data_IF_442370045324
#
_entry.id   IF_442370045324
#
_cell.length_a   1.000
_cell.length_b   1.000
_cell.length_c   1.000
_cell.angle_alpha   90.00
_cell.angle_beta   90.00
_cell.angle_gamma   90.00
#
_symmetry.space_group_name_H-M   'P 1'
#
loop_
_entity.id
_entity.type
_entity.pdbx_description
1 polymer ?
#
# COMPACT_ATOMS: atom_id res chain seq x y z
N UNK A 1 18.07 13.75 14.89
CA UNK A 1 16.76 13.24 14.41
C UNK A 1 17.30 12.77 12.97
N UNK A 2 17.25 11.28 12.85
CA UNK A 2 17.36 11.35 11.26
C UNK A 2 16.27 11.69 10.50
N UNK A 3 16.47 12.54 9.56
CA UNK A 3 15.38 12.74 8.01
C UNK A 3 15.49 11.31 7.96
N UNK A 4 13.55 11.23 7.69
CA UNK A 4 12.80 10.21 7.25
C UNK A 4 13.03 9.90 5.64
N UNK A 5 13.47 11.32 5.00
CA UNK A 5 13.45 11.57 3.61
C UNK A 5 14.70 11.60 3.10
N UNK A 6 15.73 11.34 4.08
CA UNK A 6 17.03 11.28 3.42
C UNK A 6 17.34 10.56 2.33
N UNK A 7 17.34 10.80 1.41
CA UNK A 7 17.96 10.08 -0.10
C UNK A 7 18.95 8.95 0.37
N UNK A 8 18.99 8.12 0.33
CA UNK A 8 19.81 7.07 -0.08
C UNK A 8 20.46 7.23 -1.41
N UNK A 9 22.09 7.21 -1.48
CA UNK A 9 23.05 7.14 -1.70
C UNK A 9 23.22 7.72 -3.53
N UNK A 10 23.45 7.57 -4.26
CA UNK A 10 23.46 7.18 -6.06
C UNK A 10 24.00 6.10 -6.34
N UNK A 11 24.89 5.62 -5.65
CA UNK A 11 25.71 4.35 -6.08
C UNK A 11 24.68 2.84 -5.37
N UNK A 12 23.60 3.21 -5.27
CA UNK A 12 22.88 2.04 -4.36
C UNK A 12 21.70 2.02 -5.39
N UNK A 13 21.31 3.41 -6.41
CA UNK A 13 20.27 3.65 -7.36
C UNK A 13 20.80 2.53 -8.52
N UNK A 14 22.00 2.49 -9.27
CA UNK A 14 22.71 2.21 -10.28
C UNK A 14 22.94 0.71 -10.31
N UNK A 15 22.92 0.02 -9.44
CA UNK A 15 22.90 -1.02 -9.25
C UNK A 15 21.80 -2.22 -8.83
N UNK A 16 20.73 -1.52 -8.65
CA UNK A 16 18.96 -2.00 -8.50
C UNK A 16 18.86 -1.57 -10.23
N UNK A 17 19.09 -0.42 -10.53
CA UNK A 17 18.38 0.05 -12.16
C UNK A 17 19.11 -1.07 -13.47
N UNK A 18 19.82 -1.83 -13.62
CA UNK A 18 20.59 -3.19 -14.19
C UNK A 18 19.51 -4.07 -13.77
N UNK A 19 19.37 -4.34 -13.28
CA UNK A 19 18.72 -6.11 -12.85
C UNK A 19 17.43 -5.43 -12.72
N UNK A 20 16.44 -4.25 -12.42
CA UNK A 20 15.62 -4.30 -12.93
C UNK A 20 15.22 -3.70 -14.50
N UNK A 21 15.99 -3.33 -15.41
CA UNK A 21 15.71 -3.62 -16.23
C UNK A 21 15.60 -4.61 -16.80
N UNK A 22 16.35 -6.19 -16.69
CA UNK A 22 16.10 -7.13 -17.03
C UNK A 22 15.63 -8.00 -16.44
N UNK A 23 15.38 -7.88 -15.12
CA UNK A 23 13.63 -9.09 -14.74
C UNK A 23 12.78 -8.14 -14.79
N UNK A 24 12.82 -6.91 -14.36
CA UNK A 24 11.32 -5.55 -13.85
C UNK A 24 10.44 -5.40 -14.81
N UNK A 25 11.02 -6.00 -16.16
CA UNK A 25 9.05 -6.01 -17.09
C UNK A 25 8.16 -6.73 -16.73
N UNK A 26 9.13 -7.76 -16.07
CA UNK A 26 7.74 -9.28 -15.96
C UNK A 26 7.51 -10.03 -14.53
N UNK A 27 8.90 -9.82 -14.00
CA UNK A 27 9.06 -10.04 -12.59
C UNK A 27 9.42 -9.39 -11.88
N UNK A 28 8.51 -9.05 -10.77
CA UNK A 28 8.68 -7.87 -9.67
C UNK A 28 7.12 -7.40 -8.97
N UNK A 29 7.46 -6.81 -8.02
CA UNK A 29 6.17 -5.72 -7.07
C UNK A 29 5.93 -4.74 -7.76
N UNK A 30 4.81 -4.10 -7.94
CA UNK A 30 4.24 -2.86 -8.47
C UNK A 30 4.62 -2.02 -7.89
N UNK A 31 4.85 -0.64 -8.64
CA UNK A 31 5.28 0.69 -7.40
C UNK A 31 5.20 1.27 -8.08
N UNK A 32 4.60 1.93 -9.84
CA UNK A 32 3.93 3.04 -10.17
C UNK A 32 3.43 2.64 -11.58
N UNK A 33 2.98 3.55 -12.28
CA UNK A 33 2.69 3.85 -13.78
C UNK A 33 3.40 4.90 -14.22
N UNK A 34 4.27 4.73 -15.18
CA UNK A 34 4.95 5.84 -16.41
C UNK A 34 3.38 5.65 -17.22
N UNK A 35 3.27 6.93 -16.95
CA UNK A 35 1.44 7.91 -17.73
C UNK A 35 1.80 9.33 -18.38
N UNK A 36 0.94 9.96 -18.63
CA UNK A 36 1.06 11.23 -19.29
C UNK A 36 -0.32 11.40 -18.44
N UNK A 37 -1.26 10.70 -17.80
CA UNK A 37 -2.51 11.04 -17.43
C UNK A 37 -2.47 11.69 -15.92
N UNK A 38 -2.91 12.73 -15.85
CA UNK A 38 -2.83 13.00 -14.40
C UNK A 38 -3.50 12.28 -13.18
N UNK A 39 -3.51 11.47 -13.20
CA UNK A 39 -3.95 10.04 -11.96
C UNK A 39 -2.73 9.51 -11.42
N UNK A 40 -3.00 9.48 -9.67
CA UNK A 40 -2.18 8.66 -8.71
C UNK A 40 -3.09 7.90 -8.22
N UNK A 41 -2.53 6.65 -7.49
CA UNK A 41 -2.93 5.67 -6.68
C UNK A 41 -2.83 6.30 -5.32
N UNK A 42 -4.10 7.18 -4.63
CA UNK A 42 -3.93 6.74 -2.79
C UNK A 42 -3.87 5.42 -2.49
N UNK A 43 -3.24 4.85 -1.69
CA UNK A 43 -3.56 3.58 -1.00
C UNK A 43 -3.34 3.89 0.51
N UNK A 44 -4.48 2.88 1.04
CA UNK A 44 -4.30 2.63 2.73
C UNK A 44 -4.09 1.71 3.24
N UNK A 45 -3.31 1.43 4.10
CA UNK A 45 -2.71 -0.21 4.72
C UNK A 45 -3.50 0.04 6.12
N UNK A 46 -3.38 -1.22 6.39
CA UNK A 46 -3.86 -1.75 8.26
C UNK A 46 -5.34 -1.75 8.19
N UNK A 47 -6.01 -1.24 7.49
CA UNK A 47 -7.56 -1.30 7.76
C UNK A 47 -8.45 -2.24 7.76
N UNK A 48 -9.71 -2.37 7.97
CA UNK A 48 -10.45 -1.15 7.94
C UNK A 48 -10.15 -0.67 9.61
N UNK A 49 -10.55 0.70 9.76
CA UNK A 49 -10.97 0.70 10.89
C UNK A 49 -12.41 1.99 11.02
N UNK A 50 -12.92 1.53 12.47
CA UNK A 50 -14.30 2.25 12.84
C UNK A 50 -14.20 3.74 12.76
N UNK A 51 -13.10 3.74 13.41
CA UNK A 51 -13.08 5.62 13.51
C UNK A 51 -12.47 6.57 12.02
N UNK A 52 -11.47 6.00 11.69
CA UNK A 52 -11.11 6.80 10.31
C UNK A 52 -11.29 6.45 9.08
N UNK A 53 -11.55 4.84 8.67
CA UNK A 53 -12.23 4.51 7.33
C UNK A 53 -13.36 5.22 7.15
N UNK A 54 -14.24 5.55 8.07
CA UNK A 54 -15.61 6.14 7.16
C UNK A 54 -15.41 7.76 7.20
N UNK A 55 -14.54 8.36 7.79
CA UNK A 55 -14.16 9.73 7.70
C UNK A 55 -13.50 9.95 6.66
N UNK A 56 -12.39 9.24 6.00
CA UNK A 56 -11.55 9.56 4.95
C UNK A 56 -12.31 8.67 3.42
N UNK A 57 -13.84 7.72 3.77
CA UNK A 57 -14.45 7.29 2.56
C UNK A 57 -15.05 9.11 2.27
N UNK A 58 -15.51 9.65 3.94
CA UNK A 58 -16.50 10.75 3.44
C UNK A 58 -15.93 11.75 2.71
N UNK A 59 -14.57 12.05 2.74
CA UNK A 59 -13.86 13.20 2.43
C UNK A 59 -13.95 12.53 0.75
N UNK A 60 -13.11 10.96 0.49
CA UNK A 60 -12.74 10.76 -0.78
C UNK A 60 -14.69 11.22 -1.44
N UNK A 61 -15.34 10.59 -1.15
CA UNK A 61 -16.70 11.12 -1.84
C UNK A 61 -16.89 12.68 -2.47
N UNK A 62 -16.72 13.55 -0.91
CA UNK A 62 -16.55 14.40 -1.38
C UNK A 62 -15.77 15.61 -2.53
N UNK A 63 -14.50 14.57 -2.85
CA UNK A 63 -13.37 15.23 -3.73
C UNK A 63 -13.75 14.17 -4.91
N UNK A 64 -14.92 13.75 -5.06
CA UNK A 64 -15.31 12.53 -5.75
C UNK A 64 -13.89 11.72 -6.98
N UNK A 65 -13.46 10.94 -5.51
CA UNK A 65 -11.89 10.51 -5.83
C UNK A 65 -12.00 9.03 -5.32
N UNK A 66 -11.60 8.28 -6.10
CA UNK A 66 -11.11 6.73 -5.43
C UNK A 66 -9.79 6.38 -5.31
N UNK A 67 -9.68 5.52 -4.44
CA UNK A 67 -8.46 4.90 -3.91
C UNK A 67 -8.90 3.20 -3.45
N UNK A 68 -7.67 2.73 -3.24
CA UNK A 68 -7.29 1.21 -3.01
C UNK A 68 -7.00 1.21 -1.27
N UNK A 69 -7.72 0.66 -0.80
CA UNK A 69 -7.64 0.14 1.05
C UNK A 69 -6.98 -1.70 0.86
N UNK A 70 -5.74 -1.81 1.15
CA UNK A 70 -5.08 -2.81 1.60
C UNK A 70 -5.32 -3.71 3.43
N UNK A 71 -6.53 -3.95 3.09
CA UNK A 71 -7.29 -4.55 4.61
C UNK A 71 -6.13 -5.98 4.79
N UNK A 72 -6.20 -5.89 6.23
CA UNK A 72 -6.29 -6.91 7.19
C UNK A 72 -7.58 -7.90 7.35
N UNK A 73 -7.06 -9.47 7.00
CA UNK A 73 -8.57 -10.05 7.04
C UNK A 73 -9.10 -9.69 8.58
N UNK A 74 -8.48 -9.88 9.20
CA UNK A 74 -8.88 -9.68 11.01
C UNK A 74 -9.48 -8.50 11.30
N UNK A 75 -9.55 -7.44 10.48
CA UNK A 75 -10.38 -5.97 10.56
C UNK A 75 -11.48 -5.80 9.72
N UNK A 76 -10.91 -6.59 8.83
CA UNK A 76 -12.07 -6.78 7.22
C UNK A 76 -13.51 -7.50 8.09
N UNK A 77 -13.16 -8.64 8.80
CA UNK A 77 -13.89 -9.62 9.69
C UNK A 77 -15.03 -9.57 10.68
N UNK A 78 -14.08 -8.57 11.66
CA UNK A 78 -14.60 -6.94 12.55
C UNK A 78 -15.77 -6.06 12.00
N UNK A 79 -15.14 -5.46 11.02
CA UNK A 79 -16.11 -4.48 10.11
C UNK A 79 -16.72 -4.53 9.17
N UNK A 80 -17.41 -5.64 8.58
CA UNK A 80 -17.62 -6.28 7.52
C UNK A 80 -18.59 -5.09 6.48
N UNK A 81 -19.08 -3.95 7.48
CA UNK A 81 -19.92 -3.30 6.97
C UNK A 81 -19.38 -1.95 6.19
N UNK A 82 -18.05 -2.06 6.56
CA UNK A 82 -17.34 -0.70 6.77
C UNK A 82 -16.39 -1.53 5.17
N UNK A 83 -16.22 -2.84 5.29
CA UNK A 83 -15.84 -3.55 3.85
C UNK A 83 -16.75 -3.22 2.66
N UNK A 84 -17.81 -3.60 2.73
CA UNK A 84 -19.06 -3.33 2.07
C UNK A 84 -19.57 -1.99 1.38
N UNK A 85 -19.03 -1.06 2.53
CA UNK A 85 -19.16 0.49 2.34
C UNK A 85 -18.00 0.85 1.05
N UNK A 86 -16.79 0.46 1.41
CA UNK A 86 -15.74 0.59 0.57
C UNK A 86 -15.70 0.15 -0.82
N UNK A 87 -16.80 -0.92 -1.32
CA UNK A 87 -16.82 -1.90 -2.68
C UNK A 87 -17.67 -0.64 -3.18
N UNK A 88 -19.07 -0.44 -2.13
CA UNK A 88 -20.08 0.36 -2.46
C UNK A 88 -19.77 1.92 -3.16
N UNK A 89 -18.66 2.08 -2.43
CA UNK A 89 -18.34 3.69 -2.77
C UNK A 89 -17.29 3.76 -4.20
N UNK A 90 -17.51 2.54 -4.51
CA UNK A 90 -16.07 2.42 -5.57
C UNK A 90 -14.77 2.37 -5.86
N UNK A 91 -14.52 2.15 -4.22
CA UNK A 91 -13.11 1.76 -4.34
C UNK A 91 -12.78 0.58 -4.51
N UNK A 92 -11.57 0.76 -4.53
CA UNK A 92 -10.63 -1.47 -4.24
C UNK A 92 -10.56 -1.68 -3.19
N UNK A 93 -10.64 -3.27 -3.33
CA UNK A 93 -9.82 -3.98 -2.16
C UNK A 93 -8.58 -4.81 -2.25
N UNK A 94 -7.63 -4.55 -1.30
CA UNK A 94 -6.25 -5.57 -2.21
C UNK A 94 -6.38 -5.96 -0.50
N UNK A 95 -5.50 -7.09 -0.34
CA UNK A 95 -5.11 -7.90 0.29
C UNK A 95 -4.35 -7.47 1.17
N UNK A 96 -3.55 -7.03 3.00
CA UNK A 96 -2.49 -6.77 3.52
C UNK A 96 -2.24 -8.13 4.42
N UNK A 97 -2.61 -8.93 4.13
CA UNK A 97 -2.56 -10.52 4.76
C UNK A 97 -3.33 -10.35 6.57
N UNK A 98 -3.06 -11.27 6.93
CA UNK A 98 -4.54 -11.77 7.84
C UNK A 98 -4.49 -10.84 9.16
N UNK A 99 -3.10 -10.18 9.80
CA UNK A 99 -2.98 -10.10 11.15
C UNK A 99 -1.41 -9.10 11.38
N UNK A 100 -1.57 -8.41 10.07
CA UNK A 100 -0.04 -7.58 10.02
C UNK A 100 1.65 -8.20 10.36
N UNK A 101 1.93 -9.68 9.99
CA UNK A 101 2.39 -9.93 10.70
C UNK A 101 3.31 -10.55 9.20
N UNK A 102 4.68 -10.11 9.46
CA UNK A 102 5.68 -10.38 8.64
C UNK A 102 5.69 -11.80 7.56
N UNK A 103 5.89 -11.33 6.21
CA UNK A 103 5.64 -12.43 5.40
C UNK A 103 7.30 -13.20 5.30
N UNK A 104 8.40 -12.57 5.44
CA UNK A 104 9.64 -12.75 5.49
C UNK A 104 10.00 -13.26 6.33
N UNK A 105 10.56 -14.68 5.53
CA UNK A 105 10.63 -16.03 6.55
C UNK A 105 9.93 -17.15 5.92
N UNK A 106 8.54 -17.21 5.61
CA UNK A 106 7.48 -18.11 4.81
C UNK A 106 8.04 -18.90 3.57
N UNK A 107 8.18 -19.96 3.72
CA UNK A 107 8.19 -20.95 2.52
C UNK A 107 6.95 -20.41 1.13
N UNK A 108 7.79 -20.28 0.24
CA UNK A 108 6.21 -20.69 -1.17
C UNK A 108 5.28 -21.32 -0.64
N UNK A 109 5.40 -22.22 -0.88
CA UNK A 109 4.36 -23.25 -0.37
C UNK A 109 3.52 -22.85 0.71
N UNK A 110 3.88 -22.18 2.05
CA UNK A 110 3.51 -21.83 3.39
C UNK A 110 2.48 -20.48 3.00
N UNK A 111 3.54 -19.72 2.05
CA UNK A 111 3.00 -18.13 2.21
C UNK A 111 1.39 -18.36 0.77
N UNK A 112 1.99 -19.23 -0.12
CA UNK A 112 0.43 -19.32 -1.13
C UNK A 112 -0.75 -19.89 -0.28
N UNK A 113 -0.80 -20.59 0.34
CA UNK A 113 -1.70 -21.62 1.28
C UNK A 113 -2.32 -20.90 2.09
N UNK A 114 -1.19 -19.72 2.73
CA UNK A 114 -1.33 -18.48 4.20
C UNK A 114 -2.75 -17.61 3.12
N UNK A 115 -2.06 -17.28 1.97
CA UNK A 115 -2.58 -15.86 1.29
C UNK A 115 -4.07 -16.14 0.22
N UNK A 116 -3.67 -17.39 0.08
CA UNK A 116 -5.30 -18.12 -0.92
C UNK A 116 -5.92 -17.87 -0.07
N UNK A 117 -5.91 -18.48 0.99
CA UNK A 117 -6.64 -18.84 2.03
C UNK A 117 -7.51 -17.45 2.67
N UNK A 118 -6.53 -16.65 2.79
CA UNK A 118 -6.88 -14.91 2.92
C UNK A 118 -7.68 -14.39 2.01
N UNK A 119 -6.87 -14.14 0.66
CA UNK A 119 -7.58 -13.57 -0.18
C UNK A 119 -9.53 -14.32 -0.16
N UNK A 120 -9.20 -15.46 -0.46
CA UNK A 120 -10.39 -15.89 -0.25
C UNK A 120 -11.75 -16.06 0.82
N UNK A 121 -10.71 -15.57 1.87
CA UNK A 121 -11.62 -15.12 2.94
C UNK A 121 -12.52 -13.37 2.96
N UNK A 122 -11.42 -12.42 2.33
CA UNK A 122 -11.64 -11.24 2.01
C UNK A 122 -12.51 -10.73 0.90
N UNK A 123 -12.09 -12.07 -0.38
CA UNK A 123 -13.12 -11.65 -1.09
C UNK A 123 -14.88 -12.84 -0.71
N UNK A 124 -14.69 -12.93 0.46
CA UNK A 124 -15.90 -13.28 0.97
C UNK A 124 -16.77 -12.14 1.41
N UNK A 125 -15.85 -11.80 2.57
CA UNK A 125 -16.51 -10.48 2.98
C UNK A 125 -16.44 -9.08 3.01
N UNK A 126 -16.23 -9.09 1.45
CA UNK A 126 -16.10 -7.72 0.13
C UNK A 126 -17.01 -8.22 -0.68
N UNK A 127 -17.57 -9.41 -1.26
CA UNK A 127 -18.56 -9.90 -1.92
C UNK A 127 -18.06 -9.28 -3.89
N UNK A 128 -16.54 -9.16 -3.63
CA UNK A 128 -15.45 -9.12 -4.68
C UNK A 128 -14.46 -9.90 -4.70
N UNK A 129 -13.91 -10.38 -5.78
CA UNK A 129 -12.52 -11.09 -6.41
C UNK A 129 -11.35 -9.75 -5.58
N UNK A 130 -10.44 -10.56 -4.68
CA UNK A 130 -9.62 -10.01 -4.14
C UNK A 130 -8.11 -10.02 -5.32
N UNK A 131 -7.79 -9.23 -5.84
CA UNK A 131 -6.16 -9.04 -6.99
C UNK A 131 -5.07 -9.03 -6.70
N UNK A 132 -5.02 -7.73 -5.91
CA UNK A 132 -3.69 -7.80 -5.03
C UNK A 132 -3.30 -8.03 -3.54
N UNK A 133 -2.23 -7.73 -3.86
CA UNK A 133 -1.91 -7.90 -2.29
C UNK A 133 -0.42 -7.22 -1.96
N UNK A 134 -0.34 -6.61 -0.53
CA UNK A 134 1.02 -5.84 -0.19
C UNK A 134 1.29 -6.58 0.96
N UNK A 135 2.35 -6.26 0.96
CA UNK A 135 2.87 -7.53 2.07
C UNK A 135 3.51 -6.26 3.53
N UNK A 136 2.87 -6.66 4.63
CA UNK A 136 3.56 -5.94 5.60
C UNK A 136 4.80 -5.31 5.59
N UNK A 137 4.36 -4.08 6.13
CA UNK A 137 6.37 -3.33 6.07
C UNK A 137 6.97 -3.70 4.94
N UNK A 138 6.55 -3.66 3.96
CA UNK A 138 7.16 -3.93 2.57
C UNK A 138 7.99 -5.15 2.22
N UNK A 139 8.02 -6.20 3.62
CA UNK A 139 8.96 -7.21 3.53
C UNK A 139 8.68 -8.61 2.95
N UNK A 140 9.32 -8.90 1.93
CA UNK A 140 9.48 -9.71 0.82
C UNK A 140 10.73 -10.33 0.76
N UNK A 141 10.66 -11.62 0.55
CA UNK A 141 11.68 -12.32 0.04
C UNK A 141 11.66 -13.17 -1.57
N UNK A 142 12.31 -13.63 -2.38
CA UNK A 142 11.83 -14.68 -3.20
C UNK A 142 11.12 -15.61 -3.26
N UNK A 143 11.16 -16.50 -2.13
CA UNK A 143 10.04 -17.32 -1.33
C UNK A 143 9.04 -16.69 -1.50
N UNK A 144 8.63 -15.99 -0.92
CA UNK A 144 7.55 -15.09 -0.65
C UNK A 144 6.34 -14.79 -1.47
N UNK A 145 7.80 -14.23 -2.57
CA UNK A 145 7.11 -13.72 -3.71
C UNK A 145 6.39 -14.61 -4.67
N UNK A 146 7.12 -15.41 -4.58
CA UNK A 146 7.05 -16.58 -5.58
C UNK A 146 5.47 -17.61 -5.09
N UNK A 147 5.44 -17.41 -3.60
CA UNK A 147 4.10 -17.62 -3.29
C UNK A 147 2.44 -17.00 -2.92
N UNK A 148 3.08 -15.49 -3.16
CA UNK A 148 1.97 -14.73 -3.48
C UNK A 148 1.59 -14.88 -4.52
N UNK A 149 2.43 -14.75 -5.77
CA UNK A 149 2.23 -15.26 -7.46
C UNK A 149 1.79 -16.50 -7.59
N UNK A 150 1.75 -17.41 -6.60
CA UNK A 150 1.01 -18.85 -6.76
C UNK A 150 -0.12 -18.84 -6.10
N UNK A 151 -0.69 -17.83 -5.46
CA UNK A 151 -1.70 -17.81 -4.91
C UNK A 151 -2.76 -16.51 -5.69
N UNK A 152 -2.42 -16.55 -6.51
CA UNK A 152 -2.75 -15.67 -8.09
C UNK A 152 -3.55 -14.11 -7.56
N UNK A 153 -2.15 -13.84 -6.63
CA UNK A 153 -2.47 -11.85 -6.10
C UNK A 153 -0.71 -11.46 -6.75
N UNK A 154 -1.49 -10.37 -7.23
CA UNK A 154 -0.38 -9.17 -8.06
C UNK A 154 0.39 -8.51 -6.45
N UNK A 155 1.54 -8.48 -6.97
CA UNK A 155 2.14 -7.56 -5.49
C UNK A 155 2.26 -6.14 -5.95
N UNK A 156 1.74 -5.30 -5.01
CA UNK A 156 1.67 -3.91 -5.12
C UNK A 156 2.66 -3.46 -3.92
N UNK A 157 3.12 -2.74 -4.36
CA UNK A 157 3.91 -1.95 -3.50
C UNK A 157 3.67 -0.37 -3.58
N UNK A 158 4.50 0.71 -3.08
CA UNK A 158 4.56 2.07 -3.24
C UNK A 158 5.96 2.55 -3.91
N UNK A 159 5.73 3.95 -4.71
CA UNK A 159 7.21 4.67 -5.11
C UNK A 159 6.99 5.57 -4.05
N UNK A 160 6.04 6.25 -3.60
CA UNK A 160 6.26 7.38 -2.43
C UNK A 160 5.35 6.90 -1.05
N UNK A 161 6.71 6.77 -0.28
CA UNK A 161 5.65 6.49 1.51
C UNK A 161 5.59 8.06 1.89
N UNK A 162 4.41 8.41 2.82
CA UNK A 162 3.85 9.50 3.39
C UNK A 162 4.36 9.77 4.50
N UNK A 163 4.95 8.63 5.48
CA UNK A 163 5.49 8.68 6.25
C UNK A 163 4.46 9.39 7.56
N UNK A 164 3.24 9.01 6.99
CA UNK A 164 2.45 9.21 8.60
C UNK A 164 1.90 8.21 9.62
N UNK A 165 3.35 7.39 9.29
CA UNK A 165 3.40 6.07 10.48
C UNK A 165 4.59 6.77 11.67
N UNK A 166 5.48 7.92 11.38
CA UNK A 166 6.41 8.22 11.33
C UNK A 166 6.77 9.57 12.66
N UNK A 167 5.44 9.85 13.50
CA UNK A 167 5.29 11.21 14.11
C UNK A 167 5.05 11.97 13.74
N UNK A 168 5.30 12.42 12.21
CA UNK A 168 5.10 14.28 11.56
C UNK A 168 3.64 14.53 11.92
N UNK A 169 3.42 15.42 11.69
CA UNK A 169 1.67 16.24 11.85
C UNK A 169 1.25 15.94 10.43
N UNK A 170 0.36 16.36 10.55
CA UNK A 170 -0.66 15.97 9.64
C UNK A 170 -0.53 17.11 7.99
N UNK A 171 -0.29 18.33 8.37
CA UNK A 171 0.20 19.55 7.36
C UNK A 171 2.07 19.03 6.74
N UNK A 172 2.72 18.54 7.12
CA UNK A 172 3.56 18.03 6.86
C UNK A 172 3.99 17.09 6.24
N UNK A 173 3.36 15.74 7.01
CA UNK A 173 2.93 14.86 5.75
C UNK A 173 1.91 15.06 4.38
N UNK A 174 0.97 16.03 4.89
CA UNK A 174 0.58 16.16 3.33
C UNK A 174 1.34 16.99 2.19
N UNK A 175 2.17 18.40 2.62
CA UNK A 175 3.38 18.71 1.99
C UNK A 175 3.80 17.84 1.48
N UNK A 176 4.70 17.02 2.23
CA UNK A 176 5.75 15.95 1.61
C UNK A 176 5.17 15.16 0.10
N UNK A 177 4.12 14.53 0.66
CA UNK A 177 2.91 13.71 -0.27
C UNK A 177 3.11 15.07 -1.86
N UNK A 178 2.23 15.96 -1.24
CA UNK A 178 1.76 16.76 -2.52
C UNK A 178 2.95 16.83 -3.25
N UNK A 179 4.05 17.69 -2.43
CA UNK A 179 5.46 18.06 -3.86
C UNK A 179 6.13 16.98 -4.61
N UNK A 180 6.07 15.16 -3.65
CA UNK A 180 6.64 14.51 -3.94
C UNK A 180 5.79 13.40 -4.95
N UNK A 181 4.49 13.26 -5.53
CA UNK A 181 3.69 12.65 -5.90
C UNK A 181 4.17 13.17 -7.49
N UNK A 182 3.84 12.38 -8.05
CA UNK A 182 4.42 12.67 -9.54
C UNK A 182 2.73 11.68 -10.56
N UNK A 183 2.28 12.27 -11.88
CA UNK A 183 1.89 11.41 -12.69
C UNK A 183 1.98 9.75 -12.14
N UNK A 184 0.89 8.89 -11.83
CA UNK A 184 1.27 7.61 -12.02
C UNK A 184 1.64 7.26 -10.31
N UNK A 185 1.94 7.97 -9.45
CA UNK A 185 2.69 7.71 -8.15
C UNK A 185 1.64 6.37 -7.68
N UNK A 186 1.93 5.57 -6.82
CA UNK A 186 1.34 5.20 -5.79
C UNK A 186 1.69 5.37 -4.28
N UNK A 187 0.98 5.97 -3.78
CA UNK A 187 1.65 6.51 -2.53
C UNK A 187 0.88 5.85 -1.46
N UNK A 188 1.23 5.35 -0.60
CA UNK A 188 1.42 4.85 0.94
C UNK A 188 0.67 5.62 2.09
N UNK A 189 -0.56 5.24 2.72
CA UNK A 189 -1.06 5.81 3.72
C UNK A 189 -1.45 4.66 4.26
N UNK A 190 -2.23 5.14 5.42
CA UNK A 190 -2.53 4.31 6.74
C UNK A 190 -4.34 4.64 7.12
N UNK A 191 -5.00 3.49 7.15
CA UNK A 191 -6.26 4.26 8.06
C UNK A 191 -6.62 3.62 8.95
N UNK A 192 -5.37 3.26 9.31
CA UNK A 192 -4.56 2.78 11.05
C UNK A 192 -3.62 2.63 11.29
N UNK A 193 -2.83 2.28 12.11
CA UNK A 193 -1.70 2.15 12.57
C UNK A 193 -2.12 0.49 13.13
N UNK A 194 -1.96 -0.96 12.43
CA UNK A 194 -2.23 -2.24 12.95
C UNK A 194 -1.76 -2.87 14.55
N UNK A 195 -0.06 -1.80 14.18
CA UNK A 195 1.45 -1.68 15.22
C UNK A 195 0.70 -0.49 16.71
N UNK A 196 0.28 0.43 16.41
CA UNK A 196 0.01 1.34 17.39
C UNK A 196 -1.33 1.92 17.43
N UNK A 197 -2.31 0.78 17.62
CA UNK A 197 -3.39 1.85 17.90
C UNK A 197 -3.96 2.87 18.45
N UNK A 198 -2.90 3.35 19.23
CA UNK A 198 -2.68 4.63 19.93
C UNK A 198 -3.01 6.03 19.86
N UNK A 199 -2.28 5.58 17.89
CA UNK A 199 -1.44 6.81 17.39
C UNK A 199 -3.21 8.08 17.35
N UNK A 200 -2.83 8.71 17.39
CA UNK A 200 -3.38 9.92 17.62
C UNK A 200 -3.42 11.22 16.47
N UNK A 201 -3.01 10.66 15.57
CA UNK A 201 -2.69 11.22 13.83
C UNK A 201 -4.45 11.37 13.36
N UNK A 202 -4.45 12.72 12.85
CA UNK A 202 -5.91 12.38 12.09
C UNK A 202 -5.89 12.29 10.45
N UNK A 203 -5.95 11.08 10.53
CA UNK A 203 -5.63 10.29 9.02
C UNK A 203 -6.72 11.00 8.07
N UNK A 204 -7.95 11.28 8.52
CA UNK A 204 -8.50 12.17 7.59
C UNK A 204 -8.80 13.08 7.25
N UNK A 205 -8.03 14.13 8.51
CA UNK A 205 -7.50 15.43 7.92
C UNK A 205 -6.32 15.62 7.33
N UNK A 206 -5.61 14.34 7.29
CA UNK A 206 -4.12 14.08 6.48
C UNK A 206 -4.79 13.82 4.97
N UNK A 207 -5.66 13.32 4.67
CA UNK A 207 -6.21 12.82 3.89
C UNK A 207 -6.80 13.83 3.15
N UNK A 208 -7.56 14.62 3.41
CA UNK A 208 -8.15 15.51 2.78
C UNK A 208 -7.16 17.26 2.39
N UNK A 209 -6.14 17.22 2.96
CA UNK A 209 -4.90 18.02 2.48
C UNK A 209 -4.83 17.37 1.70
N UNK A 210 -4.03 16.07 1.78
CA UNK A 210 -3.25 15.23 0.32
C UNK A 210 -4.20 15.48 -0.67
N UNK A 211 -5.38 15.27 -1.01
CA UNK A 211 -6.56 15.30 -1.80
C UNK A 211 -6.84 16.64 -2.77
N UNK A 212 -7.07 17.63 -1.64
CA UNK A 212 -7.04 19.37 -2.28
C UNK A 212 -6.00 19.63 -3.23
N UNK A 213 -4.36 18.73 -2.09
CA UNK A 213 -3.33 19.88 -2.73
C UNK A 213 -2.99 19.05 -3.87
N UNK A 214 -3.49 17.91 -4.39
CA UNK A 214 -2.95 17.24 -5.38
C UNK A 214 -4.03 17.34 -6.51
N UNK A 215 -5.45 17.99 -6.51
CA UNK A 215 -6.19 18.59 -6.98
C UNK A 215 -5.70 19.95 -7.70
N UNK A 216 -5.31 20.82 -6.54
CA UNK A 216 -4.79 22.06 -7.22
C UNK A 216 -3.20 21.67 -7.87
N UNK A 217 -2.67 20.64 -8.34
CA UNK A 217 -1.65 20.01 -9.19
C UNK A 217 -1.93 19.64 -10.31
N UNK A 218 -3.41 19.22 -10.79
CA UNK A 218 -4.49 18.74 -11.41
C UNK A 218 -4.53 17.61 -11.49
N UNK A 219 -3.30 16.78 -10.39
CA UNK A 219 -3.52 15.52 -10.17
C UNK A 219 -4.91 14.75 -9.39
N UNK A 220 -5.22 13.57 -10.08
CA UNK A 220 -6.56 12.81 -9.64
C UNK A 220 -6.63 11.39 -9.20
N UNK A 221 -7.37 11.30 -7.69
CA UNK A 221 -7.17 10.02 -7.14
C UNK A 221 -7.68 8.84 -7.94
N UNK A 222 -7.21 7.72 -8.13
CA UNK A 222 -8.11 6.96 -8.78
C UNK A 222 -7.40 5.21 -8.07
N UNK A 223 -8.47 4.26 -8.33
CA UNK A 223 -8.18 2.94 -7.90
C UNK A 223 -6.26 2.76 -8.55
N UNK A 224 -5.78 1.51 -7.53
CA UNK A 224 -4.65 0.74 -8.51
C UNK A 224 -4.60 0.25 -9.78
N UNK A 225 -6.05 -0.88 -9.85
CA UNK A 225 -6.30 -1.18 -11.21
C UNK A 225 -6.78 0.09 -12.15
N UNK A 226 -7.25 1.53 -12.14
CA UNK A 226 -7.46 2.15 -12.54
C UNK A 226 -6.28 2.94 -13.31
N UNK A 227 -5.22 3.09 -12.24
CA UNK A 227 -4.02 3.42 -12.67
C UNK A 227 -3.11 2.86 -13.40
N UNK A 228 -3.40 1.35 -13.32
CA UNK A 228 -2.64 0.67 -14.26
C UNK A 228 -3.17 0.56 -15.64
N UNK A 229 -4.33 0.72 -15.78
CA UNK A 229 -4.98 1.01 -17.20
C UNK A 229 -4.54 2.39 -17.94
N UNK A 230 -3.91 3.47 -16.81
CA UNK A 230 -3.26 4.60 -17.32
C UNK A 230 -2.09 4.37 -18.54
N UNK A 231 -1.52 3.21 -18.17
CA UNK A 231 -0.50 3.73 -18.60
C UNK A 231 0.61 2.33 -18.76
N UNK A 232 2.28 2.72 -18.65
CA UNK A 232 3.18 1.09 -18.52
C UNK A 232 3.41 0.74 -17.56
N UNK A 233 2.92 0.08 -16.27
CA UNK A 233 3.77 -0.67 -14.92
C UNK A 233 4.82 -0.28 -15.13
N UNK A 234 5.43 0.02 -14.05
CA UNK A 234 6.54 -0.04 -13.46
C UNK A 234 6.70 -1.19 -12.21
N UNK A 235 7.31 -1.99 -12.31
CA UNK A 235 8.14 -2.88 -11.45
C UNK A 235 9.56 -3.18 -10.98
N UNK A 236 9.46 -3.09 -9.59
CA UNK A 236 11.12 -3.48 -9.11
C UNK A 236 11.28 -4.93 -8.05
N UNK A 237 12.35 -5.12 -8.51
CA UNK A 237 12.58 -6.60 -7.53
C UNK A 237 13.19 -5.86 -6.04
N UNK A 238 12.12 -5.95 -5.64
CA UNK A 238 12.47 -5.68 -3.83
C UNK A 238 12.31 -6.79 -2.85
N UNK A 239 13.49 -7.24 -2.81
CA UNK A 239 13.91 -8.63 -1.94
C UNK A 239 14.70 -8.51 -1.12
N UNK A 240 14.18 -8.31 0.33
CA UNK A 240 15.31 -8.49 1.35
C UNK A 240 16.10 -9.81 0.92
N UNK A 241 17.43 -9.47 1.17
CA UNK A 241 18.40 -10.56 1.14
C UNK A 241 18.72 -11.16 2.24
N UNK A 242 18.16 -10.69 3.70
CA UNK A 242 18.41 -11.03 4.74
C UNK A 242 17.26 -11.96 5.59
N UNK A 243 17.63 -13.24 5.71
CA UNK A 243 16.66 -13.74 7.14
C UNK A 243 17.21 -12.60 8.60
N UNK A 244 17.13 -11.64 8.56
CA UNK A 244 17.41 -11.04 9.50
C UNK A 244 16.55 -11.50 10.86
N UNK A 245 17.24 -12.26 11.49
CA UNK A 245 17.26 -12.69 13.00
C UNK A 245 17.63 -11.89 13.68
N UNK A 246 16.39 -11.18 14.32
CA UNK A 246 16.66 -10.17 15.12
C UNK A 246 16.79 -10.73 16.56
N UNK A 247 18.40 -10.31 17.12
CA UNK A 247 18.63 -11.29 18.42
C UNK A 247 18.06 -10.21 19.52
N UNK A 248 17.50 -11.30 20.76
CA UNK A 248 17.45 -10.75 21.74
C UNK A 248 18.37 -10.04 22.36
N UNK A 249 18.09 -9.15 23.51
CA UNK A 249 18.64 -8.60 24.37
C UNK A 249 18.75 -6.82 23.86
N UNK A 250 18.40 -6.01 25.14
CA UNK A 250 17.93 -6.61 26.73
C UNK A 250 17.73 -5.09 27.35
N UNK A 251 16.82 -4.71 28.20
CA UNK A 251 16.87 -4.39 29.31
C UNK A 251 15.36 -4.03 29.96
#
# INVERSE_FOLDING_TARGET
MNDPFARKSGLQRAAHSAVDAVVGTRWGSIRSVRTYRPLVALTFDDGPSSEWTPKILDILAQYSAHATFFMLVESARRLPELVHRVVAEGHEIGLHGYDHRRLAGGSRRSTRLMLAAAASELATISGQPVKYFRPPFGAQTVGSFLGERDAGLETVMWDLDSFDWSGLGEREVASEVIDRTEPGSIVLLHDTLADDPACTFDRAAAAELIIDGLRRRTLQSTTVSGLLESGQVQRAAYFSLSTWHGSSANS
#
